data_IF_107999594743
#
_entry.id   IF_107999594743
#
_cell.length_a   1.000
_cell.length_b   1.000
_cell.length_c   1.000
_cell.angle_alpha   90.00
_cell.angle_beta   90.00
_cell.angle_gamma   90.00
#
_symmetry.space_group_name_H-M   'P 1'
#
loop_
_entity.id
_entity.type
_entity.pdbx_description
1 polymer ?
#
# COMPACT_ATOMS: atom_id res chain seq x y z
N UNK A 1 3.99 -3.49 13.83
CA UNK A 1 3.07 -4.39 14.41
C UNK A 1 4.11 -5.57 14.90
N UNK A 2 4.49 -5.38 16.14
CA UNK A 2 5.50 -6.90 17.14
C UNK A 2 4.07 -7.56 17.27
N UNK A 3 2.98 -7.14 17.74
CA UNK A 3 1.85 -8.41 18.03
C UNK A 3 1.52 -9.24 16.81
N UNK A 4 2.05 -9.10 15.60
CA UNK A 4 1.38 -10.01 14.65
C UNK A 4 2.96 -11.51 14.63
N UNK A 5 2.11 -12.09 14.20
CA UNK A 5 3.16 -13.32 13.65
C UNK A 5 4.07 -12.80 13.17
N UNK A 6 5.35 -13.23 13.01
CA UNK A 6 6.83 -13.16 12.10
C UNK A 6 6.26 -13.27 10.53
N UNK A 7 5.50 -14.59 10.16
CA UNK A 7 5.21 -14.96 8.88
C UNK A 7 4.35 -13.48 8.36
N UNK A 8 3.46 -13.14 9.21
CA UNK A 8 2.48 -12.09 8.59
C UNK A 8 3.83 -10.98 8.45
N UNK A 9 4.26 -10.41 9.53
CA UNK A 9 5.41 -8.98 8.56
C UNK A 9 6.52 -9.50 7.75
N UNK A 10 6.94 -10.50 7.60
CA UNK A 10 7.98 -11.17 6.42
C UNK A 10 6.66 -10.65 5.12
N UNK A 11 5.80 -11.19 5.24
CA UNK A 11 4.90 -10.96 3.88
C UNK A 11 4.25 -9.65 3.56
N UNK A 12 4.36 -9.02 4.86
CA UNK A 12 4.04 -7.96 3.90
C UNK A 12 5.33 -6.66 4.20
N UNK A 13 6.07 -7.54 4.05
CA UNK A 13 7.61 -6.75 3.68
C UNK A 13 8.14 -6.81 2.33
N UNK A 14 8.24 -5.41 1.59
CA UNK A 14 8.79 -5.65 0.42
C UNK A 14 10.23 -6.34 -0.49
N UNK A 15 9.79 -7.28 -1.14
CA UNK A 15 11.31 -7.99 -1.44
C UNK A 15 12.25 -7.24 -2.32
N UNK A 16 11.68 -6.07 -2.94
CA UNK A 16 12.53 -5.34 -4.14
C UNK A 16 12.37 -3.99 -3.60
N UNK A 17 13.49 -2.99 -3.74
CA UNK A 17 13.30 -1.34 -4.10
C UNK A 17 12.84 -1.52 -5.22
N UNK A 18 11.55 -1.34 -5.52
CA UNK A 18 11.18 -0.83 -7.11
C UNK A 18 10.59 0.66 -7.66
N UNK A 19 10.97 1.68 -6.03
CA UNK A 19 10.06 3.08 -6.53
C UNK A 19 11.35 3.25 -7.17
N UNK A 20 10.27 4.28 -8.07
CA UNK A 20 10.91 5.43 -9.03
C UNK A 20 11.14 6.76 -7.95
N UNK A 21 12.66 7.90 -8.32
CA UNK A 21 12.75 8.89 -7.89
C UNK A 21 11.78 9.97 -7.34
N UNK A 22 11.58 11.08 -6.96
CA UNK A 22 11.05 12.00 -6.43
C UNK A 22 10.62 13.04 -8.15
N UNK A 23 8.96 12.84 -7.80
CA UNK A 23 8.81 13.58 -9.33
C UNK A 23 8.49 12.85 -10.41
N UNK A 24 8.98 11.26 -10.30
CA UNK A 24 8.60 10.67 -11.55
C UNK A 24 7.29 9.75 -10.64
N UNK A 25 6.43 9.15 -11.70
CA UNK A 25 5.45 8.70 -11.46
C UNK A 25 5.19 7.13 -11.32
N UNK A 26 5.29 6.58 -9.65
CA UNK A 26 4.73 5.28 -9.51
C UNK A 26 3.98 4.43 -10.43
N UNK A 27 3.78 3.23 -10.98
CA UNK A 27 2.44 2.62 -11.15
C UNK A 27 2.30 1.48 -10.65
N UNK A 28 1.61 1.47 -9.80
CA UNK A 28 0.73 0.12 -8.48
C UNK A 28 0.09 -0.69 -9.17
N UNK A 29 0.17 -1.87 -9.36
CA UNK A 29 -1.36 -3.06 -9.84
C UNK A 29 -1.36 -4.09 -8.47
N UNK A 30 -2.55 -3.31 -7.98
CA UNK A 30 -2.86 -4.21 -6.56
C UNK A 30 -4.03 -5.24 -6.54
N UNK A 31 -3.84 -6.51 -6.62
CA UNK A 31 -4.49 -7.58 -6.79
C UNK A 31 -4.78 -8.59 -5.34
N UNK A 32 -6.46 -8.57 -4.63
CA UNK A 32 -7.04 -8.97 -3.77
C UNK A 32 -7.68 -9.89 -3.78
N UNK A 33 -7.21 -11.39 -3.18
CA UNK A 33 -7.80 -12.22 -3.22
C UNK A 33 -8.52 -13.02 -1.91
N UNK A 34 -9.81 -12.74 -1.32
CA UNK A 34 -9.84 -12.92 0.08
C UNK A 34 -8.92 -12.13 1.29
N UNK A 35 -8.26 -12.54 1.57
CA UNK A 35 -7.86 -12.17 2.63
C UNK A 35 -5.73 -11.75 2.29
N UNK A 36 -5.87 -11.91 1.20
CA UNK A 36 -4.31 -12.59 0.17
C UNK A 36 -4.05 -11.41 -0.59
N UNK A 37 -2.94 -10.32 -0.55
CA UNK A 37 -3.21 -9.11 -1.04
C UNK A 37 -1.26 -9.76 -1.93
N UNK A 38 -1.54 -9.34 -3.60
CA UNK A 38 -0.46 -9.23 -4.18
C UNK A 38 -0.10 -7.72 -4.65
N UNK A 39 1.16 -7.28 -4.52
CA UNK A 39 1.69 -5.38 -5.29
C UNK A 39 2.54 -5.93 -6.08
N UNK A 40 2.32 -5.40 -7.42
CA UNK A 40 3.67 -4.73 -8.50
C UNK A 40 3.48 -3.80 -8.36
N UNK A 41 4.76 -3.17 -8.27
CA UNK A 41 5.37 -1.62 -8.27
C UNK A 41 6.33 -1.49 -9.66
N UNK A 42 6.02 -0.50 -10.47
CA UNK A 42 6.68 -0.57 -11.43
C UNK A 42 7.21 -1.80 -12.58
N UNK A 43 5.83 -2.68 -12.30
CA UNK A 43 6.27 -4.17 -13.47
C UNK A 43 6.86 -5.00 -12.29
N UNK A 44 7.47 -4.75 -10.75
CA UNK A 44 7.82 -5.59 -10.03
C UNK A 44 7.11 -6.36 -9.08
N UNK A 45 7.17 -7.45 -8.81
CA UNK A 45 6.15 -7.89 -8.01
C UNK A 45 7.03 -7.71 -6.90
N UNK A 46 6.39 -7.20 -5.70
CA UNK A 46 7.39 -6.57 -4.46
C UNK A 46 6.73 -7.23 -3.78
N UNK A 47 5.27 -7.79 -3.08
CA UNK A 47 4.67 -8.39 -2.50
C UNK A 47 3.69 -9.98 -3.03
N UNK A 48 4.41 -10.62 -2.21
CA UNK A 48 3.25 -11.85 -2.92
C UNK A 48 2.39 -12.29 -2.15
N UNK A 49 1.18 -12.36 -2.27
CA UNK A 49 -0.20 -13.39 -1.35
C UNK A 49 0.32 -12.86 -0.31
N UNK A 50 0.43 -12.07 0.44
CA UNK A 50 0.45 -11.63 1.93
C UNK A 50 -0.81 -11.64 2.24
N UNK A 51 -0.64 -12.55 3.58
CA UNK A 51 -1.86 -12.51 4.56
C UNK A 51 -1.62 -11.49 4.83
N UNK A 52 -3.61 -10.55 5.12
CA UNK A 52 -3.89 -9.58 5.64
C UNK A 52 -5.37 -10.36 7.49
N UNK A 53 -4.61 -11.08 7.66
CA UNK A 53 -5.44 -11.30 9.16
C UNK A 53 -6.42 -10.29 9.41
N UNK A 54 -7.82 -10.90 9.71
CA UNK A 54 -8.86 -9.52 10.35
C UNK A 54 -9.11 -8.38 8.63
N UNK A 55 -8.86 -8.79 7.83
CA UNK A 55 -9.18 -7.78 6.30
C UNK A 55 -10.66 -7.95 6.38
N UNK A 56 -11.75 -7.30 6.23
CA UNK A 56 -13.12 -7.10 5.76
C UNK A 56 -12.95 -8.05 4.89
N UNK A 57 -14.22 -8.54 4.60
CA UNK A 57 -14.82 -8.54 3.05
C UNK A 57 -15.10 -7.82 2.26
N UNK A 58 -15.90 -6.79 3.04
CA UNK A 58 -16.13 -5.70 1.96
C UNK A 58 -15.96 -3.79 2.34
N UNK A 59 -15.21 -3.57 1.67
CA UNK A 59 -15.15 -1.94 2.39
C UNK A 59 -14.38 -0.91 1.14
N UNK A 60 -14.60 0.40 1.37
CA UNK A 60 -14.02 1.49 0.45
C UNK A 60 -12.50 1.27 0.41
N UNK A 61 -11.99 1.85 -0.52
CA UNK A 61 -10.63 1.81 -0.89
C UNK A 61 -10.53 3.57 -0.65
N UNK A 62 -9.45 3.67 0.26
CA UNK A 62 -8.91 5.34 0.67
C UNK A 62 -7.45 5.29 0.23
N UNK A 63 -7.42 6.75 -0.36
CA UNK A 63 -6.30 7.43 -0.17
C UNK A 63 -5.85 8.02 1.12
N UNK A 64 -4.46 7.58 1.48
CA UNK A 64 -4.28 8.73 2.94
C UNK A 64 -3.05 9.36 2.67
N UNK A 65 -3.38 10.51 2.26
CA UNK A 65 -2.54 11.83 2.83
C UNK A 65 -1.94 11.78 3.94
N UNK A 66 -0.48 11.77 4.41
CA UNK A 66 -0.20 11.57 5.88
C UNK A 66 0.64 12.87 6.13
N UNK A 67 -0.09 13.10 6.87
CA UNK A 67 -0.27 14.50 8.11
C UNK A 67 -0.20 14.11 9.48
N UNK A 68 0.43 14.87 10.50
CA UNK A 68 0.35 15.22 11.41
C UNK A 68 0.43 16.19 12.38
N UNK A 69 -0.17 15.99 13.54
CA UNK A 69 -0.07 17.40 14.36
C UNK A 69 0.54 17.03 15.33
N UNK A 70 1.74 18.28 15.66
CA UNK A 70 2.74 17.98 16.47
C UNK A 70 2.39 19.10 17.60
N UNK A 71 2.31 18.86 18.95
CA UNK A 71 1.95 20.35 20.01
C UNK A 71 1.21 21.26 19.46
N UNK A 72 0.19 21.37 18.99
CA UNK A 72 -1.21 21.85 17.95
C UNK A 72 -0.68 22.28 16.78
N UNK A 73 0.31 22.36 16.05
CA UNK A 73 0.49 22.41 14.98
C UNK A 73 0.83 21.35 13.85
N UNK A 74 -0.14 21.61 12.91
CA UNK A 74 0.13 21.13 11.72
C UNK A 74 1.31 20.99 11.16
N UNK A 75 2.37 19.63 10.95
CA UNK A 75 3.45 19.49 10.93
C UNK A 75 2.92 18.26 9.41
N UNK A 76 2.71 19.00 8.19
CA UNK A 76 2.59 17.75 6.57
C UNK A 76 4.20 18.43 6.12
N UNK A 77 5.18 17.00 5.13
CA UNK A 77 5.98 17.33 4.42
C UNK A 77 5.37 18.49 3.50
N UNK A 78 6.30 18.65 2.72
CA UNK A 78 5.62 19.69 1.42
C UNK A 78 4.88 19.17 0.47
N UNK A 79 3.68 18.79 0.68
CA UNK A 79 3.31 17.34 0.51
C UNK A 79 2.23 17.51 -0.89
N UNK A 80 3.14 17.66 -2.43
CA UNK A 80 2.71 16.88 -3.44
C UNK A 80 2.61 15.61 -3.62
N UNK A 81 1.46 14.77 -3.31
CA UNK A 81 1.48 13.52 -3.53
C UNK A 81 -0.05 13.47 -4.11
N UNK A 82 0.51 13.35 -5.62
CA UNK A 82 -0.50 13.07 -6.75
C UNK A 82 -1.18 11.63 -6.98
N UNK A 83 -2.51 11.78 -7.44
CA UNK A 83 -2.83 10.59 -7.54
C UNK A 83 -3.24 10.88 -9.40
N UNK A 84 -3.49 9.49 -10.40
CA UNK A 84 -4.00 9.68 -11.37
C UNK A 84 -3.85 8.01 -12.10
N UNK A 85 -4.87 8.04 -12.85
CA UNK A 85 -5.13 6.29 -13.23
C UNK A 85 -5.88 5.55 -12.48
N UNK A 86 -6.51 5.62 -11.51
CA UNK A 86 -6.92 5.09 -10.61
C UNK A 86 -8.29 3.84 -11.23
N UNK A 87 -7.89 2.80 -11.60
CA UNK A 87 -8.87 2.08 -11.42
C UNK A 87 -9.44 0.79 -10.96
N UNK A 88 -10.73 -0.29 -10.59
CA UNK A 88 -10.78 -1.11 -9.96
C UNK A 88 -11.47 -2.05 -10.59
N UNK A 89 -11.21 -3.60 -10.98
CA UNK A 89 -12.04 -4.34 -11.81
C UNK A 89 -12.24 -5.33 -10.34
N UNK A 90 -13.65 -5.97 -10.32
CA UNK A 90 -13.77 -7.03 -9.84
C UNK A 90 -13.22 -8.13 -10.47
N UNK A 91 -12.91 -9.08 -8.90
CA UNK A 91 -12.33 -10.86 -9.75
C UNK A 91 -13.71 -11.50 -9.94
N UNK A 92 -13.53 -12.38 -10.56
CA UNK A 92 -14.44 -13.55 -11.18
C UNK A 92 -14.52 -14.65 -10.21
#
# INVERSE_FOLDING_TARGET
>A
DTSMPPKVRAGVTPRHQADKPVGQWNRFEITVVKDRVTVVLNGVEVIHRAQLPGMAERGPIALQHHGGKRNGQWSSPPSLLQFKNIYIKPLK
#
